data_IF_127828191289
#
_entry.id   IF_127828191289
#
_cell.length_a   1.000
_cell.length_b   1.000
_cell.length_c   1.000
_cell.angle_alpha   90.00
_cell.angle_beta   90.00
_cell.angle_gamma   90.00
#
_symmetry.space_group_name_H-M   'P 1'
#
loop_
_entity.id
_entity.type
_entity.pdbx_description
1 polymer ?
#
# COMPACT_ATOMS: atom_id res chain seq x y z
N UNK A 1 -27.27 -21.13 11.22
CA UNK A 1 -26.79 -19.87 11.33
C UNK A 1 -27.98 -19.14 10.90
N UNK A 2 -28.44 -17.66 11.35
CA UNK A 2 -29.52 -17.10 11.34
C UNK A 2 -28.62 -15.98 10.17
N UNK A 3 -29.70 -15.75 8.95
CA UNK A 3 -28.70 -14.36 8.33
C UNK A 3 -28.41 -13.31 9.03
N UNK A 4 -28.74 -12.95 9.95
CA UNK A 4 -28.25 -11.83 10.62
C UNK A 4 -26.89 -12.29 11.63
N UNK A 5 -26.87 -12.74 12.30
CA UNK A 5 -25.36 -13.46 12.65
C UNK A 5 -24.30 -14.03 11.65
N UNK A 6 -24.72 -13.74 10.02
CA UNK A 6 -23.60 -14.22 8.86
C UNK A 6 -23.01 -12.80 8.34
N UNK A 7 -24.12 -11.69 8.51
CA UNK A 7 -23.61 -10.23 8.52
C UNK A 7 -22.74 -9.72 9.34
N UNK A 8 -23.30 -10.20 10.02
CA UNK A 8 -22.48 -9.24 11.57
C UNK A 8 -21.41 -9.99 11.95
N UNK A 9 -21.07 -11.52 11.75
CA UNK A 9 -19.80 -12.07 11.39
C UNK A 9 -18.61 -10.91 10.26
N UNK A 10 -19.39 -11.19 9.21
CA UNK A 10 -18.65 -10.79 7.23
C UNK A 10 -18.28 -8.90 8.02
N UNK A 11 -19.19 -7.99 8.96
CA UNK A 11 -18.95 -6.83 9.15
C UNK A 11 -17.73 -6.91 9.66
N UNK A 12 -17.21 -7.89 11.12
CA UNK A 12 -16.89 -7.99 11.88
C UNK A 12 -14.97 -8.04 11.19
N UNK A 13 -14.92 -9.12 10.05
CA UNK A 13 -13.83 -9.69 9.52
C UNK A 13 -13.74 -8.51 8.45
N UNK A 14 -14.73 -7.52 7.79
CA UNK A 14 -14.46 -6.24 6.88
C UNK A 14 -13.32 -5.33 7.89
N UNK A 15 -13.97 -5.27 9.04
CA UNK A 15 -13.43 -3.86 10.15
C UNK A 15 -12.24 -4.05 10.33
N UNK A 16 -11.38 -5.66 10.95
CA UNK A 16 -10.27 -6.49 10.77
C UNK A 16 -9.71 -5.53 9.70
N UNK A 17 -10.20 -6.24 8.94
CA UNK A 17 -9.15 -6.17 7.47
C UNK A 17 -8.94 -4.79 7.38
N UNK A 18 -10.18 -3.69 7.40
CA UNK A 18 -9.59 -3.01 7.41
C UNK A 18 -8.85 -2.20 8.39
N UNK A 19 -9.01 -2.56 9.61
CA UNK A 19 -7.75 -1.60 10.55
C UNK A 19 -5.93 -2.31 10.16
N UNK A 20 -5.92 -3.74 10.00
CA UNK A 20 -4.84 -4.03 9.39
C UNK A 20 -4.41 -3.32 7.79
N UNK A 21 -5.43 -2.70 7.02
CA UNK A 21 -4.40 -2.19 5.83
C UNK A 21 -4.64 -0.51 6.19
N UNK A 22 -4.76 0.17 7.63
CA UNK A 22 -4.78 1.14 7.98
C UNK A 22 -3.46 1.48 8.45
N UNK A 23 -2.88 0.10 8.98
CA UNK A 23 -2.22 -0.10 10.18
C UNK A 23 -0.67 0.09 9.17
N UNK A 24 -0.84 -0.79 7.71
CA UNK A 24 0.24 -1.26 7.01
C UNK A 24 0.38 0.52 6.14
N UNK A 25 -0.43 0.95 5.95
CA UNK A 25 -0.63 2.85 5.47
C UNK A 25 -0.16 3.59 6.35
N UNK A 26 -0.29 3.75 7.53
CA UNK A 26 0.76 4.25 8.71
C UNK A 26 2.10 3.59 8.71
N UNK A 27 2.52 2.31 8.32
CA UNK A 27 4.08 1.80 8.38
C UNK A 27 4.60 2.38 7.02
N UNK A 28 3.95 2.40 6.13
CA UNK A 28 4.69 2.77 4.93
C UNK A 28 4.72 4.17 4.61
N UNK A 29 3.94 5.30 5.39
CA UNK A 29 4.30 6.79 5.62
C UNK A 29 5.60 6.92 6.66
N UNK A 30 5.53 6.35 7.72
CA UNK A 30 6.92 6.01 8.52
C UNK A 30 7.93 5.69 7.41
N UNK A 31 8.15 4.52 6.87
CA UNK A 31 9.40 4.08 5.96
C UNK A 31 9.46 6.07 4.66
N UNK A 32 8.23 6.15 3.88
CA UNK A 32 8.66 7.44 3.64
C UNK A 32 9.80 8.61 3.91
N UNK A 33 8.79 8.53 5.39
CA UNK A 33 8.91 9.66 6.00
C UNK A 33 10.84 9.79 6.48
N UNK A 34 11.46 8.59 6.83
CA UNK A 34 12.65 8.07 7.24
C UNK A 34 13.79 8.14 5.80
N UNK A 35 12.57 7.60 4.64
CA UNK A 35 13.24 8.05 3.40
C UNK A 35 13.95 9.19 3.35
N UNK A 36 12.87 10.51 2.67
CA UNK A 36 13.22 11.61 2.63
C UNK A 36 13.81 12.08 3.67
N UNK A 37 14.24 11.72 4.75
CA UNK A 37 15.47 12.55 5.38
C UNK A 37 16.47 11.71 5.00
N UNK A 38 16.55 10.30 4.84
CA UNK A 38 17.74 10.02 3.86
C UNK A 38 18.79 10.47 2.69
N UNK A 39 17.79 10.66 1.88
CA UNK A 39 17.62 11.40 0.77
C UNK A 39 18.30 12.79 0.99
N UNK A 40 17.26 13.86 1.84
CA UNK A 40 17.82 15.02 2.19
C UNK A 40 19.78 15.33 2.89
N UNK A 41 19.68 13.94 3.42
CA UNK A 41 21.39 13.68 3.96
C UNK A 41 22.07 13.42 3.23
N UNK A 42 21.26 12.94 1.61
CA UNK A 42 22.54 12.33 0.41
C UNK A 42 22.50 13.64 -0.10
N UNK A 43 21.65 15.00 -0.15
CA UNK A 43 21.86 16.16 -0.95
C UNK A 43 23.09 16.64 -0.82
N UNK A 44 23.49 17.05 0.46
CA UNK A 44 24.46 18.10 0.21
C UNK A 44 26.05 17.26 -0.09
N UNK A 45 26.01 15.92 -0.18
CA UNK A 45 27.15 15.17 -0.44
C UNK A 45 27.24 15.36 -1.86
N UNK A 46 26.24 14.94 -2.61
CA UNK A 46 26.12 15.20 -4.00
C UNK A 46 26.14 16.46 -4.61
N UNK A 47 25.76 17.38 -3.99
CA UNK A 47 25.87 18.42 -5.03
C UNK A 47 27.67 18.67 -4.90
N UNK A 48 28.14 18.94 -3.42
CA UNK A 48 29.57 18.72 -3.31
C UNK A 48 30.29 18.37 -4.60
N UNK A 49 29.90 16.83 -5.21
CA UNK A 49 30.45 16.23 -5.79
C UNK A 49 29.71 15.78 -7.30
N UNK A 50 29.04 16.87 -7.82
CA UNK A 50 27.76 16.82 -8.75
C UNK A 50 28.99 16.79 -10.26
N UNK A 51 30.20 17.72 -10.07
CA UNK A 51 31.13 17.61 -11.55
C UNK A 51 31.72 16.18 -11.50
N UNK A 52 32.05 15.45 -10.33
CA UNK A 52 33.23 14.04 -10.04
C UNK A 52 32.32 13.16 -11.29
N UNK A 53 33.46 12.81 -12.43
CA UNK A 53 32.86 11.98 -12.93
C UNK A 53 33.78 10.53 -13.20
N UNK A 54 33.21 9.65 -12.71
CA UNK A 54 33.58 8.22 -12.25
C UNK A 54 34.37 7.60 -13.76
N UNK A 55 33.23 7.74 -14.72
CA UNK A 55 33.51 7.09 -16.27
C UNK A 55 34.90 7.13 -16.68
N UNK A 56 35.61 8.19 -16.58
CA UNK A 56 36.81 8.82 -17.58
C UNK A 56 37.64 7.74 -16.50
N UNK A 57 38.07 8.04 -15.32
CA UNK A 57 39.29 7.29 -14.35
C UNK A 57 38.89 5.67 -14.67
N UNK A 58 37.94 4.95 -14.85
CA UNK A 58 37.54 3.28 -15.02
C UNK A 58 38.30 3.50 -16.40
N UNK A 59 38.26 4.02 -17.28
CA UNK A 59 38.33 3.83 -18.59
C UNK A 59 40.03 4.20 -18.87
N UNK A 60 40.40 4.74 -18.10
CA UNK A 60 42.26 5.13 -17.92
C UNK A 60 42.56 3.96 -17.11
N UNK A 61 41.97 3.70 -16.06
CA UNK A 61 42.32 2.40 -15.72
C UNK A 61 42.60 1.07 -16.47
N UNK A 62 41.03 1.18 -16.86
CA UNK A 62 41.24 -0.70 -18.42
C UNK A 62 42.57 0.06 -19.11
N UNK A 63 42.75 0.88 -19.41
CA UNK A 63 43.76 1.63 -20.68
C UNK A 63 45.02 1.02 -20.20
N UNK A 64 45.71 1.62 -19.44
CA UNK A 64 46.75 1.33 -18.18
C UNK A 64 47.16 -0.32 -17.95
N UNK A 65 46.04 -0.78 -17.57
CA UNK A 65 46.07 -2.60 -17.77
C UNK A 65 46.24 -3.58 -18.74
N UNK A 66 45.91 -2.85 -19.81
CA UNK A 66 46.02 -3.43 -21.27
C UNK A 66 46.88 -2.53 -21.68
N UNK A 67 47.63 -1.59 -21.41
CA UNK A 67 49.16 -1.34 -21.60
C UNK A 67 50.07 -2.27 -20.79
N UNK A 68 49.51 -2.14 -19.97
CA UNK A 68 50.71 -3.86 -18.92
C UNK A 68 50.78 -5.00 -19.75
N UNK A 69 49.39 -5.05 -19.84
CA UNK A 69 49.79 -6.58 -20.88
C UNK A 69 50.16 -6.75 -21.78
N UNK A 70 50.50 -5.40 -23.06
CA UNK A 70 50.24 -5.88 -24.38
C UNK A 70 51.94 -4.85 -24.19
N UNK A 71 52.64 -3.55 -23.79
CA UNK A 71 53.71 -3.19 -24.16
C UNK A 71 54.60 -2.91 -22.52
N UNK A 72 54.44 -3.94 -21.86
CA UNK A 72 55.64 -3.47 -20.44
C UNK A 72 56.44 -4.11 -21.60
N UNK A 73 57.27 -4.53 -22.51
CA UNK A 73 58.56 -4.79 -22.96
C UNK A 73 59.78 -4.76 -21.79
N UNK A 74 60.03 -3.68 -20.85
CA UNK A 74 61.14 -3.81 -20.17
C UNK A 74 60.77 -3.57 -18.29
N UNK A 75 61.50 -3.67 -17.59
CA UNK A 75 60.88 -3.74 -16.25
C UNK A 75 60.84 -2.56 -15.80
N UNK A 76 61.66 -1.55 -16.53
CA UNK A 76 61.54 -0.05 -15.87
C UNK A 76 60.04 0.60 -16.27
N UNK A 77 59.86 0.27 -17.90
CA UNK A 77 58.39 0.82 -18.25
C UNK A 77 57.19 0.12 -17.12
N UNK A 78 57.66 -1.69 -17.26
CA UNK A 78 56.49 -1.99 -16.22
C UNK A 78 55.77 -1.23 -14.94
N UNK A 79 57.38 -1.32 -13.91
CA UNK A 79 57.00 -0.12 -12.78
C UNK A 79 56.81 1.25 -13.01
N UNK A 80 57.09 1.63 -13.88
CA UNK A 80 56.45 3.35 -14.12
C UNK A 80 54.60 2.56 -14.42
N UNK A 81 54.30 2.01 -15.47
CA UNK A 81 52.66 1.98 -15.48
C UNK A 81 52.54 1.30 -14.12
N UNK A 82 52.75 0.15 -13.23
CA UNK A 82 52.25 -0.19 -12.29
C UNK A 82 51.72 1.08 -10.93
N UNK A 83 53.12 1.85 -10.86
CA UNK A 83 52.82 3.59 -10.11
C UNK A 83 51.67 4.04 -10.73
N UNK A 84 51.77 4.08 -12.38
CA UNK A 84 50.14 5.05 -12.76
C UNK A 84 49.32 4.16 -12.28
N UNK A 85 49.14 2.74 -12.45
CA UNK A 85 47.50 2.30 -11.74
C UNK A 85 47.25 2.41 -10.47
N UNK A 86 48.57 2.44 -9.58
CA UNK A 86 48.26 2.50 -8.05
C UNK A 86 47.62 3.92 -8.14
N UNK A 87 48.35 5.32 -8.53
CA UNK A 87 47.73 6.64 -8.74
C UNK A 87 46.26 6.09 -8.81
N UNK A 88 45.68 5.75 -9.80
CA UNK A 88 44.40 6.01 -10.67
C UNK A 88 43.48 4.92 -9.49
N UNK A 89 44.16 3.93 -9.45
CA UNK A 89 43.01 3.04 -7.92
C UNK A 89 42.85 3.88 -6.62
N UNK A 90 43.98 4.38 -5.93
CA UNK A 90 44.01 6.04 -5.18
C UNK A 90 42.72 6.60 -5.78
N UNK A 91 42.72 7.01 -6.85
CA UNK A 91 41.70 8.28 -7.37
C UNK A 91 40.06 7.43 -7.39
N UNK A 92 40.17 6.29 -7.82
CA UNK A 92 38.82 5.22 -7.72
C UNK A 92 38.16 5.13 -6.66
N UNK A 93 39.25 4.82 -5.31
CA UNK A 93 38.78 4.86 -4.62
C UNK A 93 37.83 5.28 -3.58
N UNK A 94 38.93 7.11 -3.73
CA UNK A 94 37.48 8.15 -3.85
C UNK A 94 36.36 8.05 -3.94
N UNK A 95 36.44 7.89 -6.06
CA UNK A 95 35.45 8.70 -6.16
C UNK A 95 34.62 7.12 -6.12
N UNK A 96 34.73 5.83 -5.36
CA UNK A 96 33.96 4.84 -5.54
C UNK A 96 32.72 5.65 -4.29
N UNK A 97 33.06 6.37 -3.18
CA UNK A 97 32.15 7.17 -2.30
C UNK A 97 31.01 7.73 -2.48
N UNK A 98 31.52 8.51 -3.92
CA UNK A 98 30.60 9.39 -4.54
C UNK A 98 29.53 8.35 -5.10
N UNK A 99 30.29 7.59 -5.96
CA UNK A 99 29.12 6.49 -6.88
C UNK A 99 28.46 5.72 -5.80
N UNK A 100 29.04 5.30 -4.53
CA UNK A 100 28.11 4.76 -3.72
C UNK A 100 26.63 5.57 -3.18
N UNK A 101 27.05 6.58 -2.91
CA UNK A 101 25.91 7.72 -2.55
C UNK A 101 24.95 8.05 -3.49
N UNK A 102 25.67 8.07 -4.94
CA UNK A 102 24.75 8.19 -6.14
C UNK A 102 23.66 7.06 -6.65
N UNK A 103 24.40 5.71 -5.99
CA UNK A 103 23.46 4.52 -6.13
C UNK A 103 22.48 4.64 -5.11
N UNK A 104 22.87 5.26 -3.70
CA UNK A 104 22.17 5.22 -2.55
C UNK A 104 20.87 5.96 -2.81
N UNK A 105 21.11 7.51 -3.30
CA UNK A 105 19.84 8.09 -3.38
C UNK A 105 18.74 7.38 -4.87
N UNK A 106 19.27 6.92 -5.73
CA UNK A 106 18.61 5.90 -6.38
C UNK A 106 17.86 5.16 -6.11
N UNK A 107 18.03 3.83 -5.28
CA UNK A 107 17.51 3.19 -4.24
C UNK A 107 16.50 3.97 -3.22
N UNK A 108 16.67 5.06 -2.71
CA UNK A 108 16.20 5.73 -1.33
C UNK A 108 14.77 6.36 -2.67
N UNK A 109 14.65 6.96 -3.66
CA UNK A 109 14.01 7.46 -4.45
C UNK A 109 13.06 6.21 -5.05
N UNK A 110 13.36 5.14 -5.54
CA UNK A 110 12.86 4.24 -5.80
C UNK A 110 11.99 3.55 -4.62
N UNK A 111 12.61 3.52 -3.46
CA UNK A 111 11.51 2.76 -2.18
C UNK A 111 10.19 3.98 -1.96
N UNK A 112 10.88 5.12 -2.10
CA UNK A 112 9.90 5.98 -1.54
C UNK A 112 8.67 5.83 -2.69
N UNK A 113 9.16 5.95 -4.53
CA UNK A 113 7.58 5.79 -5.29
C UNK A 113 7.00 4.33 -4.69
N UNK A 114 7.59 3.17 -4.61
CA UNK A 114 6.94 2.09 -4.54
C UNK A 114 6.56 2.00 -3.16
N UNK A 115 7.01 2.51 -1.79
CA UNK A 115 5.86 3.06 -0.46
C UNK A 115 4.86 3.87 -1.46
N UNK A 116 4.72 4.54 -2.14
CA UNK A 116 3.82 5.62 -2.82
C UNK A 116 2.58 4.66 -3.27
N UNK A 117 2.87 4.05 -4.23
CA UNK A 117 2.14 3.46 -5.03
C UNK A 117 1.14 1.97 -3.95
N UNK A 118 2.71 2.14 -3.35
CA UNK A 118 1.54 0.67 -2.26
C UNK A 118 0.65 1.12 -1.47
N UNK A 119 0.82 2.90 -1.16
CA UNK A 119 -0.65 3.43 -0.23
C UNK A 119 -1.51 3.64 -1.40
N UNK A 120 -1.22 4.02 -2.71
CA UNK A 120 -2.63 4.12 -3.36
C UNK A 120 -3.05 3.04 -3.71
N UNK A 121 -2.35 1.63 -3.59
CA UNK A 121 -3.36 0.26 -3.36
C UNK A 121 -4.12 -0.15 -2.73
N UNK A 122 -3.66 0.62 -1.38
CA UNK A 122 -4.41 0.32 -0.36
C UNK A 122 -5.24 0.98 -0.40
N UNK A 123 -5.61 1.97 -0.41
CA UNK A 123 -6.34 3.22 -0.45
C UNK A 123 -7.52 2.74 -1.69
N UNK A 124 -7.35 2.13 -2.28
CA UNK A 124 -8.43 1.92 -3.54
C UNK A 124 -8.93 0.24 -2.93
N UNK A 125 -8.15 -0.53 -2.28
CA UNK A 125 -8.90 -1.74 -1.53
C UNK A 125 -9.69 -0.83 -0.41
N UNK A 126 -9.38 -0.42 0.25
CA UNK A 126 -10.31 0.44 1.67
C UNK A 126 -11.24 1.07 0.60
N UNK A 127 -11.50 2.03 -0.07
CA UNK A 127 -12.77 2.49 -1.30
C UNK A 127 -13.45 0.92 -1.44
N UNK A 128 -12.84 -0.16 -1.77
CA UNK A 128 -14.09 -1.24 -2.05
C UNK A 128 -14.44 -1.80 -0.72
N UNK A 129 -14.00 -1.89 0.47
CA UNK A 129 -14.31 -2.34 1.36
C UNK A 129 -15.49 -1.56 2.27
N UNK A 130 -15.18 -0.16 1.86
CA UNK A 130 -16.18 1.19 2.52
C UNK A 130 -17.31 0.67 2.22
N UNK A 131 -17.55 0.67 0.52
CA UNK A 131 -18.97 0.39 -0.08
C UNK A 131 -19.28 -1.32 0.06
N UNK A 132 -19.00 -2.45 0.67
CA UNK A 132 -19.02 -3.71 1.16
C UNK A 132 -19.86 -3.54 2.34
N UNK A 133 -19.15 -2.39 3.52
CA UNK A 133 -19.25 -2.21 4.79
C UNK A 133 -20.76 -1.33 4.76
N UNK A 134 -21.52 -0.71 4.19
CA UNK A 134 -22.19 0.28 3.85
C UNK A 134 -23.37 -0.32 3.06
N UNK A 135 -23.03 -1.51 2.15
CA UNK A 135 -24.26 -2.24 2.12
C UNK A 135 -24.83 -3.08 3.31
N UNK A 136 -23.48 -4.07 3.43
CA UNK A 136 -23.99 -4.65 4.63
C UNK A 136 -24.67 -4.37 5.91
N UNK A 137 -24.38 -3.16 6.42
CA UNK A 137 -24.72 -2.09 7.47
C UNK A 137 -26.28 -1.99 6.73
N UNK A 138 -26.06 -1.93 5.45
CA UNK A 138 -28.32 -1.87 4.83
C UNK A 138 -28.80 -2.50 5.07
N UNK A 139 -28.20 -4.01 4.76
CA UNK A 139 -28.74 -5.09 5.12
C UNK A 139 -29.06 -5.64 6.55
N UNK A 140 -27.91 -5.44 7.19
CA UNK A 140 -28.57 -5.56 8.37
C UNK A 140 -29.65 -4.81 9.31
N UNK A 141 -29.60 -3.53 8.50
CA UNK A 141 -30.38 -2.63 9.41
C UNK A 141 -32.00 -2.89 8.61
N UNK A 142 -31.96 -3.69 7.73
CA UNK A 142 -33.40 -3.96 7.26
C UNK A 142 -33.64 -5.50 7.65
N UNK A 143 -32.85 -6.32 7.96
CA UNK A 143 -32.86 -7.77 8.65
C UNK A 143 -33.88 -7.45 10.00
N UNK A 144 -32.99 -6.27 10.80
CA UNK A 144 -32.98 -6.01 12.07
C UNK A 144 -34.66 -5.18 12.00
N UNK A 145 -35.27 -4.47 11.23
CA UNK A 145 -36.51 -4.04 11.11
C UNK A 145 -37.24 -4.77 10.99
N UNK A 146 -37.07 -5.85 9.52
CA UNK A 146 -38.31 -7.00 9.41
C UNK A 146 -38.16 -7.66 10.33
N UNK A 147 -37.40 -8.48 11.26
CA UNK A 147 -37.90 -8.88 12.70
C UNK A 147 -38.62 -8.33 13.57
N UNK A 148 -38.36 -6.75 14.05
CA UNK A 148 -39.32 -6.44 14.67
C UNK A 148 -40.57 -5.88 14.57
N UNK A 149 -40.90 -6.25 13.02
CA UNK A 149 -42.33 -6.02 12.54
C UNK A 149 -42.89 -7.29 11.90
N UNK A 150 -42.41 -8.34 12.47
CA UNK A 150 -42.88 -9.79 12.54
C UNK A 150 -43.02 -10.13 10.71
N UNK A 151 -42.48 -9.28 9.89
CA UNK A 151 -42.24 -9.40 8.59
C UNK A 151 -41.43 -10.55 8.34
N UNK A 152 -41.68 -11.79 8.31
CA UNK A 152 -40.85 -12.85 7.19
C UNK A 152 -41.05 -12.47 5.99
N UNK A 153 -39.48 -11.91 5.53
CA UNK A 153 -39.14 -12.08 4.27
C UNK A 153 -39.27 -13.29 3.91
N UNK A 154 -39.97 -14.33 3.28
CA UNK A 154 -40.04 -15.85 2.44
C UNK A 154 -39.33 -15.01 1.36
N UNK A 155 -39.08 -16.48 0.60
CA UNK A 155 -38.38 -16.18 -0.34
C UNK A 155 -39.62 -16.19 -1.26
N UNK A 156 -39.71 -15.38 -2.16
CA UNK A 156 -41.56 -14.94 -2.98
C UNK A 156 -41.46 -16.32 -3.30
N UNK A 157 -42.97 -17.04 -2.82
CA UNK A 157 -43.90 -17.84 -3.97
C UNK A 157 -44.16 -16.55 -5.28
N UNK A 158 -44.03 -17.34 -6.46
CA UNK A 158 -44.64 -16.33 -7.74
C UNK A 158 -45.85 -17.16 -6.97
N UNK A 159 -47.28 -16.32 -6.54
CA UNK A 159 -48.06 -16.84 -6.83
C UNK A 159 -48.84 -15.18 -7.16
N UNK A 160 -49.78 -14.77 -7.88
CA UNK A 160 -50.28 -13.22 -7.97
C UNK A 160 -51.63 -13.68 -7.47
N UNK A 161 -51.65 -12.57 -5.53
CA UNK A 161 -52.84 -12.61 -5.37
C UNK A 161 -53.36 -10.92 -5.47
N UNK A 162 -54.61 -10.76 -6.27
CA UNK A 162 -55.30 -9.51 -6.74
C UNK A 162 -55.54 -8.80 -5.63
N UNK A 163 -55.57 -7.64 -5.19
CA UNK A 163 -56.01 -6.61 -4.03
C UNK A 163 -57.69 -6.61 -3.65
N UNK A 164 -58.45 -7.78 -4.17
CA UNK A 164 -59.86 -7.78 -3.47
C UNK A 164 -59.96 -8.93 -2.46
N UNK A 165 -58.76 -9.02 -2.09
CA UNK A 165 -59.25 -10.28 -0.76
C UNK A 165 -58.29 -9.74 0.50
N UNK A 166 -57.98 -8.46 0.94
CA UNK A 166 -57.49 -7.85 1.91
C UNK A 166 -59.02 -7.73 2.86
N UNK A 167 -59.27 -8.60 3.53
CA UNK A 167 -59.87 -8.76 4.63
C UNK A 167 -59.99 -7.91 5.48
N UNK A 168 -59.98 -6.97 6.13
CA UNK A 168 -59.51 -5.99 7.45
C UNK A 168 -60.47 -6.05 8.40
N UNK A 169 -60.27 -6.87 9.46
CA UNK A 169 -60.76 -7.67 10.45
C UNK A 169 -60.95 -5.87 11.47
N UNK A 170 -61.15 -5.45 11.98
CA UNK A 170 -61.05 -3.82 12.78
C UNK A 170 -61.68 -4.66 13.73
N UNK A 171 -61.41 -4.78 14.47
CA UNK A 171 -61.56 -5.42 16.40
C UNK A 171 -62.41 -3.81 17.18
N UNK A 172 -63.46 -3.78 16.51
CA UNK A 172 -64.44 -2.71 17.03
C UNK A 172 -65.27 -3.67 18.54
N UNK A 173 -63.61 -3.53 19.29
CA UNK A 173 -64.30 -3.49 20.78
C UNK A 173 -64.82 -2.36 21.41
N UNK A 174 -66.55 -1.99 20.94
CA UNK A 174 -67.09 -0.87 22.13
C UNK A 174 -66.81 -1.21 23.39
N UNK A 175 -66.24 -0.63 24.26
CA UNK A 175 -66.45 -0.41 25.89
C UNK A 175 -67.50 0.52 25.97
N UNK A 176 -68.42 -0.33 26.57
CA UNK A 176 -69.62 0.03 27.05
C UNK A 176 -68.86 0.96 28.91
N UNK A 177 -69.58 2.14 29.25
CA UNK A 177 -69.17 3.13 30.52
C UNK A 177 -69.33 2.49 31.50
N UNK A 178 -69.06 0.83 31.82
CA UNK A 178 -69.39 0.14 33.15
C UNK A 178 -68.35 -1.10 33.13
N UNK A 179 -67.42 -1.24 31.86
CA UNK A 179 -65.79 -1.70 32.54
C UNK A 179 -65.98 -2.86 32.37
N UNK A 180 -67.08 -3.60 32.64
CA UNK A 180 -66.02 -4.96 31.67
C UNK A 180 -66.02 -5.55 30.92
N UNK A 181 -64.81 -6.91 30.45
CA UNK A 181 -64.65 -7.32 28.93
C UNK A 181 -65.55 -9.14 29.28
N UNK A 182 -66.12 -9.23 28.01
CA UNK A 182 -66.27 -10.34 27.84
C UNK A 182 -65.22 -11.31 26.69
#
# INVERSE_FOLDING_TARGET
MSDLEGVEARIAELEEQKSSLINEIKKNYGRIRYKKYEEKALEPFLKETEDIRVGPVRKRLRQLEFKIATQAYTPQIERKLVKEVKKVEGELEKLRAVEKARRKKKLVAQDIIDCETRITEIEDQLKGMRSELKELYGRLKTLKSGKKHGVVFGEKPDDMVSMEDIVVFEDNRVRDEEGNVE
#
